data_IF_308475721705
#
_entry.id   IF_308475721705
#
_cell.length_a   1.000
_cell.length_b   1.000
_cell.length_c   1.000
_cell.angle_alpha   90.00
_cell.angle_beta   90.00
_cell.angle_gamma   90.00
#
_symmetry.space_group_name_H-M   'P 1'
#
loop_
_entity.id
_entity.type
_entity.pdbx_description
1 polymer ?
#
# COMPACT_ATOMS: atom_id res chain seq x y z
N UNK A 1 -10.72 -8.54 17.82
CA UNK A 1 -9.61 -7.92 17.14
C UNK A 1 -8.81 -8.41 16.69
N UNK A 2 -8.46 -7.76 14.86
CA UNK A 2 -7.72 -8.69 13.97
C UNK A 2 -6.02 -8.08 14.30
N UNK A 3 -5.48 -9.33 14.80
CA UNK A 3 -4.13 -9.34 15.34
C UNK A 3 -2.96 -9.03 13.99
N UNK A 4 -2.41 -7.87 13.85
CA UNK A 4 -1.57 -7.55 12.73
C UNK A 4 -0.02 -8.09 12.54
N UNK A 5 -0.25 -9.40 11.64
CA UNK A 5 0.72 -10.25 11.78
C UNK A 5 1.92 -9.74 10.98
N UNK A 6 3.54 -9.58 11.58
CA UNK A 6 4.46 -9.25 10.46
C UNK A 6 4.87 -10.46 9.70
N UNK A 7 5.41 -9.77 8.59
CA UNK A 7 6.54 -10.84 7.59
C UNK A 7 7.75 -11.22 8.30
N UNK A 8 8.01 -12.79 8.22
CA UNK A 8 9.31 -13.08 8.64
C UNK A 8 9.56 -13.90 7.53
N UNK A 9 11.00 -13.51 7.63
CA UNK A 9 11.92 -14.32 6.11
C UNK A 9 12.15 -15.93 6.91
N UNK A 10 11.20 -16.78 7.74
CA UNK A 10 10.83 -18.01 7.67
C UNK A 10 9.83 -18.82 7.22
N UNK A 11 9.06 -17.29 6.75
CA UNK A 11 7.60 -17.56 5.91
C UNK A 11 7.74 -18.33 4.51
N UNK A 12 6.95 -19.40 4.26
CA UNK A 12 7.37 -20.17 3.29
C UNK A 12 7.00 -19.29 1.99
N UNK A 13 6.50 -18.26 1.63
CA UNK A 13 6.01 -17.32 0.72
C UNK A 13 6.92 -15.88 0.45
N UNK A 14 8.37 -16.42 1.70
CA UNK A 14 8.78 -15.13 1.79
C UNK A 14 9.51 -15.15 0.54
N UNK A 15 10.63 -14.48 -0.10
CA UNK A 15 11.43 -14.94 -1.08
C UNK A 15 11.98 -13.29 -1.38
N UNK A 16 13.50 -13.74 -1.37
CA UNK A 16 14.41 -12.43 -1.53
C UNK A 16 14.90 -12.23 -3.51
N UNK A 17 13.91 -11.57 -4.07
CA UNK A 17 14.61 -11.13 -5.27
C UNK A 17 15.99 -10.65 -5.18
N UNK A 18 16.94 -10.47 -4.48
CA UNK A 18 18.28 -10.47 -5.11
C UNK A 18 19.12 -12.02 -4.71
N UNK A 19 18.21 -13.02 -4.15
CA UNK A 19 19.12 -14.46 -3.56
C UNK A 19 20.03 -14.21 -3.05
N UNK A 20 20.04 -12.85 -2.21
CA UNK A 20 21.47 -12.99 -1.61
C UNK A 20 21.09 -13.34 0.21
N UNK A 21 19.91 -14.61 0.05
CA UNK A 21 19.50 -14.46 1.51
C UNK A 21 19.67 -16.11 1.74
N UNK A 22 20.74 -15.96 3.34
CA UNK A 22 21.51 -17.02 3.27
C UNK A 22 20.36 -17.95 4.61
N UNK A 23 20.32 -19.09 4.75
CA UNK A 23 19.92 -19.80 5.91
C UNK A 23 20.64 -20.11 6.57
N UNK A 24 20.87 -20.13 7.50
CA UNK A 24 22.39 -20.88 8.74
C UNK A 24 21.45 -20.92 9.78
N UNK A 25 20.69 -22.15 10.10
CA UNK A 25 19.88 -22.77 10.98
C UNK A 25 18.86 -21.94 11.45
N UNK A 26 18.82 -21.43 12.88
CA UNK A 26 17.92 -20.60 12.88
C UNK A 26 18.48 -18.74 12.53
N UNK A 27 19.13 -18.59 12.19
CA UNK A 27 19.96 -17.80 11.55
C UNK A 27 19.82 -17.16 10.56
N UNK A 28 18.94 -15.78 9.83
CA UNK A 28 18.56 -15.42 8.38
C UNK A 28 19.68 -14.25 7.78
N UNK A 29 20.67 -15.34 7.34
CA UNK A 29 21.85 -13.71 6.70
C UNK A 29 21.63 -13.00 5.41
N UNK A 30 21.62 -11.62 5.17
CA UNK A 30 21.92 -11.58 3.79
C UNK A 30 23.73 -11.04 3.52
N UNK A 31 23.76 -12.04 2.76
CA UNK A 31 25.16 -11.78 1.92
C UNK A 31 25.53 -10.18 1.56
N UNK A 32 24.35 -9.89 1.15
CA UNK A 32 24.79 -8.73 0.19
C UNK A 32 24.93 -7.54 1.38
N UNK A 33 24.48 -7.38 2.48
CA UNK A 33 24.58 -6.50 3.07
C UNK A 33 25.74 -7.02 4.53
N UNK A 34 25.39 -8.12 4.26
CA UNK A 34 26.27 -8.47 6.08
C UNK A 34 25.35 -8.51 7.01
N UNK A 35 24.53 -8.21 7.23
CA UNK A 35 23.24 -8.10 8.34
C UNK A 35 22.22 -8.82 8.61
N UNK A 36 21.67 -9.41 9.40
CA UNK A 36 20.43 -10.27 9.78
C UNK A 36 19.44 -9.59 8.64
N UNK A 37 18.43 -10.80 8.19
CA UNK A 37 17.39 -9.99 7.11
C UNK A 37 16.46 -9.76 7.75
N UNK A 38 16.14 -7.98 7.32
CA UNK A 38 15.34 -7.35 7.35
C UNK A 38 14.22 -7.35 7.55
N UNK A 39 13.14 -8.21 6.69
CA UNK A 39 12.04 -7.89 5.81
C UNK A 39 10.61 -6.90 5.31
N UNK A 40 10.95 -5.76 6.61
CA UNK A 40 10.37 -4.83 6.68
C UNK A 40 10.88 -3.82 6.39
N UNK A 41 12.69 -3.82 5.99
CA UNK A 41 13.22 -2.85 5.30
C UNK A 41 14.20 -2.84 4.06
N UNK A 42 13.52 -4.18 3.56
CA UNK A 42 14.30 -4.54 2.23
C UNK A 42 13.94 -4.62 1.16
N UNK A 43 13.72 -3.51 -0.03
CA UNK A 43 13.15 -3.36 -0.89
C UNK A 43 13.08 -4.58 -1.72
N UNK A 44 13.96 -5.46 -1.63
CA UNK A 44 14.29 -6.82 -2.40
C UNK A 44 13.48 -8.12 -1.77
N UNK A 45 12.36 -7.46 -0.62
CA UNK A 45 11.81 -8.32 -0.34
C UNK A 45 10.38 -8.44 -0.60
N UNK A 46 10.37 -9.87 -1.42
CA UNK A 46 8.82 -10.26 -1.65
C UNK A 46 8.05 -11.41 -0.96
N UNK A 47 7.10 -11.40 -1.43
CA UNK A 47 5.84 -12.23 -0.91
C UNK A 47 5.02 -12.79 -2.21
N UNK A 48 5.47 -14.00 -2.62
CA UNK A 48 5.06 -15.07 -3.72
C UNK A 48 3.63 -14.55 -4.08
N UNK A 49 2.49 -14.49 -2.91
CA UNK A 49 0.89 -13.83 -2.89
C UNK A 49 1.38 -12.68 -3.32
N UNK A 50 2.23 -11.52 -3.20
CA UNK A 50 1.97 -10.08 -3.26
C UNK A 50 1.45 -9.41 -1.87
N UNK A 51 1.38 -10.06 -0.92
CA UNK A 51 0.83 -9.58 0.11
C UNK A 51 1.51 -9.02 1.45
N UNK A 52 3.09 -8.84 0.94
CA UNK A 52 3.61 -7.90 1.53
C UNK A 52 3.37 -6.65 1.39
N UNK A 53 3.31 -5.60 2.11
CA UNK A 53 2.83 -4.53 2.48
C UNK A 53 4.21 -3.57 3.30
N UNK A 54 4.35 -2.51 2.67
CA UNK A 54 5.32 -1.41 3.30
C UNK A 54 5.15 -1.32 5.22
N UNK A 55 6.04 -1.25 5.58
CA UNK A 55 6.32 -1.90 6.62
C UNK A 55 6.26 -3.26 7.44
N UNK A 56 7.07 -4.52 6.31
CA UNK A 56 6.82 -5.89 6.85
C UNK A 56 5.42 -6.25 7.12
N UNK A 57 4.22 -5.77 7.06
CA UNK A 57 2.80 -5.86 7.43
C UNK A 57 2.26 -6.92 6.70
N UNK A 58 1.72 -8.02 7.00
CA UNK A 58 1.29 -9.57 6.19
C UNK A 58 0.07 -9.05 5.76
N UNK A 59 -0.71 -8.58 4.50
CA UNK A 59 -1.93 -8.09 3.95
C UNK A 59 -3.06 -9.06 3.99
N UNK A 60 -2.44 -10.62 4.38
CA UNK A 60 -3.18 -12.12 5.09
C UNK A 60 -3.85 -11.67 6.00
N UNK A 61 -3.53 -10.56 6.81
CA UNK A 61 -3.96 -10.29 8.52
C UNK A 61 -4.92 -9.08 7.61
N UNK A 62 -4.71 -8.14 7.02
CA UNK A 62 -5.51 -6.92 6.91
C UNK A 62 -6.71 -7.49 6.13
N UNK A 63 -7.96 -7.52 6.60
CA UNK A 63 -9.40 -7.30 6.77
C UNK A 63 -9.06 -6.19 6.20
N UNK A 64 -9.72 -6.02 4.87
CA UNK A 64 -10.72 -4.51 4.19
C UNK A 64 -11.43 -4.42 4.62
N UNK A 65 -11.23 -2.95 5.76
CA UNK A 65 -12.21 -1.90 6.00
C UNK A 65 -12.88 -1.36 5.11
N UNK A 66 -13.80 -2.16 3.74
CA UNK A 66 -14.53 -1.52 3.03
C UNK A 66 -15.51 -1.30 3.93
N UNK A 67 -15.41 0.34 4.21
CA UNK A 67 -16.62 1.32 5.01
C UNK A 67 -17.16 1.54 3.50
N UNK A 68 -18.67 1.22 3.59
CA UNK A 68 -19.56 1.33 2.87
C UNK A 68 -19.47 2.76 2.92
N UNK A 69 -18.20 3.55 2.18
CA UNK A 69 -18.78 5.06 1.93
C UNK A 69 -19.96 5.23 0.83
N UNK A 70 -21.11 4.78 1.43
CA UNK A 70 -22.04 5.49 0.63
C UNK A 70 -21.55 6.90 0.32
N UNK A 71 -21.06 7.18 -1.05
CA UNK A 71 -20.92 8.36 -1.45
C UNK A 71 -21.97 9.63 -1.27
N UNK A 72 -21.83 9.63 0.14
CA UNK A 72 -22.90 10.88 0.09
C UNK A 72 -23.19 11.35 -0.72
N UNK A 73 -24.08 11.46 -2.00
CA UNK A 73 -24.54 12.10 -2.68
C UNK A 73 -24.25 13.65 -2.52
N UNK A 74 -23.26 13.82 -3.68
CA UNK A 74 -23.03 15.35 -4.19
C UNK A 74 -24.08 16.51 -3.55
N UNK A 75 -23.25 17.09 -2.38
CA UNK A 75 -23.80 18.26 -1.99
C UNK A 75 -22.49 19.28 -2.47
N UNK A 76 -22.64 19.01 -3.93
CA UNK A 76 -22.65 19.99 -5.03
C UNK A 76 -24.05 20.71 -4.79
N UNK A 77 -24.15 22.03 -3.76
CA UNK A 77 -25.45 23.04 -4.03
C UNK A 77 -25.38 22.78 -5.41
N UNK A 78 -26.64 22.68 -5.83
CA UNK A 78 -27.08 23.03 -7.12
C UNK A 78 -27.34 24.06 -7.29
N UNK A 79 -26.70 24.80 -7.23
CA UNK A 79 -26.71 26.34 -7.33
C UNK A 79 -27.45 26.64 -9.00
N UNK A 80 -28.71 26.75 -9.21
CA UNK A 80 -29.91 26.81 -10.18
C UNK A 80 -29.40 27.98 -10.39
N UNK A 81 -28.12 28.36 -11.47
CA UNK A 81 -28.53 29.53 -12.26
C UNK A 81 -29.28 29.52 -13.00
N UNK A 82 -30.25 30.40 -12.89
CA UNK A 82 -31.11 30.96 -14.45
C UNK A 82 -30.02 31.28 -15.67
N UNK A 83 -30.26 30.44 -16.73
CA UNK A 83 -29.64 30.46 -17.93
C UNK A 83 -29.26 31.73 -18.41
N UNK A 84 -29.25 33.01 -17.53
CA UNK A 84 -28.71 34.53 -18.20
C UNK A 84 -27.29 34.75 -17.66
N UNK A 85 -26.73 33.58 -16.79
CA UNK A 85 -25.65 33.88 -15.95
C UNK A 85 -24.50 33.33 -16.25
N UNK A 86 -24.59 32.05 -17.12
CA UNK A 86 -23.54 30.97 -17.63
C UNK A 86 -22.62 32.19 -19.17
N UNK A 87 -23.39 33.14 -19.25
CA UNK A 87 -22.83 34.24 -21.01
C UNK A 87 -21.79 35.19 -20.27
N UNK A 88 -21.80 35.36 -18.62
CA UNK A 88 -20.84 36.16 -18.30
C UNK A 88 -19.59 35.23 -17.63
N UNK A 89 -19.36 34.07 -17.79
CA UNK A 89 -18.16 33.64 -17.48
C UNK A 89 -17.26 32.95 -18.50
N UNK A 90 -17.60 33.80 -19.26
CA UNK A 90 -17.05 33.24 -20.74
C UNK A 90 -16.39 33.76 -21.42
N UNK A 91 -15.43 35.19 -20.66
CA UNK A 91 -14.28 35.57 -21.30
C UNK A 91 -13.35 36.30 -19.93
N UNK A 92 -12.54 35.53 -19.50
CA UNK A 92 -10.89 35.58 -18.95
C UNK A 92 -9.82 34.40 -19.59
N UNK A 93 -9.76 35.31 -20.53
CA UNK A 93 -8.08 34.26 -21.28
C UNK A 93 -7.29 35.00 -20.02
N UNK A 94 -6.98 33.84 -19.42
CA UNK A 94 -5.33 33.76 -18.72
C UNK A 94 -4.54 34.80 -19.34
N UNK A 95 -3.73 35.75 -19.20
CA UNK A 95 -2.82 36.34 -19.70
C UNK A 95 -1.30 36.97 -18.50
#
# INVERSE_FOLDING_TARGET
MVETKYCSPKCRLFKCVKRAVIYQGNRIWCRWTDEECNVANCSYATCVRRQLLPGGVCGESVKRKTVDRRLEEDQMPTLKFKSKALRKLGDKEFY
#
